data_IF_074859115401
#
_entry.id   IF_074859115401
#
_cell.length_a   1.000
_cell.length_b   1.000
_cell.length_c   1.000
_cell.angle_alpha   90.00
_cell.angle_beta   90.00
_cell.angle_gamma   90.00
#
_symmetry.space_group_name_H-M   'P 1'
#
loop_
_entity.id
_entity.type
_entity.pdbx_description
1 polymer ?
#
# COMPACT_ATOMS: atom_id res chain seq x y z
N UNK A 1 -44.85 -35.00 16.00
CA UNK A 1 -45.87 -35.17 16.40
C UNK A 1 -46.35 -33.17 16.12
N UNK A 2 -47.70 -32.83 15.36
CA UNK A 2 -48.25 -33.57 14.35
C UNK A 2 -49.20 -32.60 13.44
N UNK A 3 -48.95 -33.07 12.45
CA UNK A 3 -49.87 -32.38 11.61
C UNK A 3 -50.96 -32.36 12.20
N UNK A 4 -51.82 -31.07 11.98
CA UNK A 4 -53.12 -31.15 11.03
C UNK A 4 -53.50 -29.81 10.63
N UNK A 5 -54.80 -30.14 9.60
CA UNK A 5 -56.48 -29.61 8.58
C UNK A 5 -55.53 -29.05 7.23
N UNK A 6 -56.16 -29.73 6.12
CA UNK A 6 -57.04 -29.88 5.84
C UNK A 6 -58.21 -28.90 4.96
N UNK A 7 -58.85 -29.54 3.95
CA UNK A 7 -60.10 -29.75 3.35
C UNK A 7 -60.59 -29.05 1.97
N UNK A 8 -60.67 -29.03 1.08
CA UNK A 8 -61.64 -30.01 0.43
C UNK A 8 -62.71 -29.94 -0.45
N UNK A 9 -62.64 -29.68 -1.80
CA UNK A 9 -64.04 -30.65 -2.58
C UNK A 9 -64.47 -30.34 -4.00
N UNK A 10 -64.32 -31.23 -4.40
CA UNK A 10 -64.73 -31.05 -5.89
C UNK A 10 -66.51 -31.36 -5.10
N UNK A 11 -67.35 -31.17 -6.72
CA UNK A 11 -67.95 -32.19 -7.29
C UNK A 11 -67.85 -31.97 -8.72
N UNK A 12 -68.16 -33.75 -9.19
CA UNK A 12 -68.73 -33.44 -10.63
C UNK A 12 -70.33 -34.02 -10.80
N UNK A 13 -71.04 -33.46 -11.90
CA UNK A 13 -71.67 -34.07 -12.71
C UNK A 13 -72.12 -34.11 -13.67
N UNK A 14 -72.74 -34.41 -14.48
CA UNK A 14 -72.82 -34.64 -16.23
C UNK A 14 -74.20 -34.08 -16.46
N UNK A 15 -74.99 -32.93 -17.80
CA UNK A 15 -75.52 -33.90 -18.85
C UNK A 15 -76.51 -33.16 -19.20
N UNK A 16 -75.92 -32.14 -20.74
CA UNK A 16 -77.09 -32.57 -22.03
C UNK A 16 -77.97 -31.80 -22.16
N UNK A 17 -78.21 -30.85 -22.94
CA UNK A 17 -79.00 -31.03 -24.58
C UNK A 17 -79.05 -29.68 -24.95
N UNK A 18 -78.71 -29.33 -26.74
CA UNK A 18 -79.64 -29.21 -27.30
C UNK A 18 -79.31 -27.63 -27.86
N UNK A 19 -78.98 -27.29 -29.14
CA UNK A 19 -79.27 -25.72 -30.06
C UNK A 19 -78.17 -25.55 -30.91
N UNK A 20 -77.93 -26.09 -32.04
CA UNK A 20 -78.17 -25.70 -33.73
C UNK A 20 -76.54 -24.33 -33.50
N UNK A 21 -76.08 -24.50 -34.84
CA UNK A 21 -75.09 -24.32 -35.24
C UNK A 21 -75.25 -22.70 -36.01
N UNK A 22 -74.08 -22.01 -37.08
CA UNK A 22 -72.83 -22.51 -37.50
C UNK A 22 -71.44 -21.81 -37.32
N UNK A 23 -70.38 -22.64 -37.96
CA UNK A 23 -69.11 -21.96 -38.54
C UNK A 23 -68.35 -20.76 -38.27
N UNK A 24 -67.40 -21.50 -38.24
CA UNK A 24 -65.32 -20.51 -37.85
C UNK A 24 -65.56 -19.28 -39.19
N UNK A 25 -64.45 -18.48 -38.28
CA UNK A 25 -63.82 -18.36 -39.06
C UNK A 25 -62.04 -18.21 -37.62
N UNK A 26 -61.13 -18.95 -38.03
CA UNK A 26 -59.43 -18.49 -37.98
C UNK A 26 -58.99 -17.51 -36.77
N UNK A 27 -58.31 -18.13 -35.42
CA UNK A 27 -58.15 -17.37 -34.28
C UNK A 27 -56.33 -17.22 -34.99
N UNK A 28 -56.21 -16.01 -35.55
CA UNK A 28 -54.79 -15.75 -35.45
C UNK A 28 -53.58 -15.46 -34.07
N UNK A 29 -52.78 -15.90 -34.41
CA UNK A 29 -51.46 -16.06 -32.96
C UNK A 29 -50.90 -14.70 -32.37
N UNK A 30 -50.56 -14.61 -31.09
CA UNK A 30 -50.81 -13.55 -30.67
C UNK A 30 -48.98 -12.87 -31.13
N UNK A 31 -48.93 -11.61 -31.48
CA UNK A 31 -47.66 -11.63 -32.49
C UNK A 31 -46.44 -10.53 -30.27
N UNK A 32 -45.60 -11.66 -30.94
CA UNK A 32 -44.11 -10.76 -30.34
C UNK A 32 -44.11 -9.96 -28.56
N UNK A 33 -42.95 -10.63 -28.07
CA UNK A 33 -42.50 -9.86 -26.73
C UNK A 33 -41.13 -9.81 -27.15
N UNK A 34 -40.27 -8.92 -27.75
CA UNK A 34 -39.16 -8.62 -28.24
C UNK A 34 -38.83 -7.70 -27.72
N UNK A 35 -39.15 -6.46 -26.90
CA UNK A 35 -38.61 -4.84 -26.54
C UNK A 35 -37.99 -5.16 -24.94
N UNK A 36 -38.09 -5.75 -24.45
CA UNK A 36 -38.62 -6.08 -23.00
C UNK A 36 -36.88 -6.54 -22.73
N UNK A 37 -36.61 -8.10 -22.94
CA UNK A 37 -35.77 -8.85 -23.50
C UNK A 37 -34.57 -8.24 -23.07
N UNK A 38 -34.35 -7.81 -24.91
CA UNK A 38 -33.06 -6.55 -25.31
C UNK A 38 -32.41 -5.07 -24.47
N UNK A 39 -33.25 -5.01 -24.15
CA UNK A 39 -33.01 -3.53 -22.76
C UNK A 39 -32.13 -4.35 -21.40
N UNK A 40 -33.34 -4.95 -21.00
CA UNK A 40 -32.57 -5.42 -20.02
C UNK A 40 -30.83 -6.67 -20.23
N UNK A 41 -30.88 -7.15 -21.23
CA UNK A 41 -29.58 -7.65 -21.74
C UNK A 41 -28.65 -6.77 -21.89
N UNK A 42 -28.85 -5.59 -22.65
CA UNK A 42 -28.15 -4.33 -22.77
C UNK A 42 -27.19 -3.56 -21.48
N UNK A 43 -28.35 -3.46 -20.57
CA UNK A 43 -27.45 -3.21 -19.41
C UNK A 43 -26.87 -3.86 -18.92
N UNK A 44 -27.31 -5.03 -18.41
CA UNK A 44 -26.71 -6.43 -17.92
C UNK A 44 -25.33 -6.51 -18.62
N UNK A 45 -25.03 -6.47 -19.98
CA UNK A 45 -23.89 -6.27 -20.65
C UNK A 45 -23.26 -5.55 -20.48
N UNK A 46 -23.61 -4.20 -20.72
CA UNK A 46 -22.59 -3.12 -20.48
C UNK A 46 -22.23 -2.70 -18.72
N UNK A 47 -22.86 -3.28 -17.95
CA UNK A 47 -22.31 -3.59 -16.80
C UNK A 47 -21.40 -4.08 -16.48
N UNK A 48 -21.59 -5.43 -17.31
CA UNK A 48 -20.42 -6.90 -17.06
C UNK A 48 -19.11 -6.35 -17.75
N UNK A 49 -19.38 -5.58 -18.96
CA UNK A 49 -17.85 -4.88 -19.88
C UNK A 49 -17.51 -3.68 -19.10
N UNK A 50 -18.70 -3.01 -18.89
CA UNK A 50 -17.40 -1.87 -18.22
C UNK A 50 -17.11 -2.35 -16.60
N UNK A 51 -17.80 -2.90 -15.54
CA UNK A 51 -16.63 -3.74 -14.63
C UNK A 51 -15.24 -4.81 -14.91
N UNK A 52 -14.93 -5.63 -16.07
CA UNK A 52 -14.27 -5.98 -16.61
C UNK A 52 -13.29 -4.54 -17.31
N UNK A 53 -13.42 -3.80 -18.47
CA UNK A 53 -12.93 -2.15 -18.35
C UNK A 53 -12.23 -1.29 -17.30
N UNK A 54 -13.13 -1.42 -16.26
CA UNK A 54 -12.41 -0.70 -15.16
C UNK A 54 -11.58 -1.77 -14.40
N UNK A 55 -11.47 -2.64 -14.14
CA UNK A 55 -10.32 -3.65 -13.70
C UNK A 55 -9.56 -3.85 -14.57
N UNK A 56 -9.23 -3.53 -16.34
CA UNK A 56 -8.47 -3.88 -16.82
C UNK A 56 -7.49 -2.51 -16.84
N UNK A 57 -7.94 -1.18 -16.63
CA UNK A 57 -7.76 0.07 -16.61
C UNK A 57 -7.12 0.34 -15.13
N UNK A 58 -7.85 -0.05 -13.96
CA UNK A 58 -7.10 -0.11 -12.71
C UNK A 58 -5.56 -0.87 -12.43
N UNK A 59 -5.68 -2.03 -13.35
CA UNK A 59 -4.18 -2.94 -13.66
C UNK A 59 -3.19 -2.34 -14.74
N UNK A 60 -3.62 -1.79 -15.82
CA UNK A 60 -3.00 -1.09 -16.56
C UNK A 60 -2.66 0.44 -16.27
N UNK A 61 -3.40 1.10 -15.37
CA UNK A 61 -2.78 2.21 -14.83
C UNK A 61 -1.70 2.36 -14.33
N UNK A 62 -0.92 1.69 -13.18
CA UNK A 62 0.38 1.61 -12.91
C UNK A 62 1.47 1.78 -13.97
N UNK A 63 1.24 0.58 -14.65
CA UNK A 63 2.00 0.35 -15.69
C UNK A 63 2.55 1.80 -16.62
N UNK A 64 1.12 1.56 -17.31
CA UNK A 64 1.20 3.16 -17.90
C UNK A 64 2.08 4.35 -17.18
N UNK A 65 1.27 4.67 -16.21
CA UNK A 65 2.23 5.70 -15.01
C UNK A 65 3.49 5.76 -15.08
N UNK A 66 4.36 3.63 -15.04
CA UNK A 66 5.61 3.77 -15.20
C UNK A 66 6.11 4.61 -16.50
N UNK A 67 5.90 3.51 -17.58
CA UNK A 67 6.28 4.32 -18.81
C UNK A 67 6.29 5.59 -19.19
N UNK A 68 5.01 6.33 -18.86
CA UNK A 68 4.85 8.03 -19.14
C UNK A 68 6.02 8.21 -18.82
N UNK A 69 5.98 8.57 -16.97
CA UNK A 69 6.72 9.18 -16.50
C UNK A 69 8.33 8.34 -17.16
N UNK A 70 8.93 7.40 -17.16
CA UNK A 70 9.87 6.85 -17.86
C UNK A 70 10.09 7.91 -19.11
N UNK A 71 9.59 7.70 -20.24
CA UNK A 71 9.41 8.20 -21.21
C UNK A 71 9.80 9.68 -20.88
N UNK A 72 8.34 10.38 -20.32
CA UNK A 72 8.76 11.79 -19.77
C UNK A 72 10.22 12.32 -19.54
N UNK A 73 10.92 11.33 -18.88
CA UNK A 73 11.99 12.09 -17.96
C UNK A 73 13.08 11.96 -18.77
N UNK A 74 13.44 10.74 -19.82
CA UNK A 74 14.22 10.10 -20.77
C UNK A 74 14.12 11.64 -22.00
N UNK A 75 12.40 11.74 -22.58
CA UNK A 75 13.12 13.53 -23.37
C UNK A 75 13.45 14.39 -22.85
N UNK A 76 13.17 14.64 -21.53
CA UNK A 76 13.34 15.71 -20.60
C UNK A 76 14.66 16.06 -20.78
N UNK A 77 15.69 14.89 -20.56
CA UNK A 77 17.16 14.90 -20.54
C UNK A 77 17.72 15.21 -22.00
N UNK A 78 16.93 13.97 -22.84
CA UNK A 78 17.58 14.49 -24.42
C UNK A 78 16.75 16.05 -24.71
N UNK A 79 16.67 15.85 -24.13
CA UNK A 79 15.90 17.98 -24.74
C UNK A 79 16.92 19.16 -24.46
N UNK A 80 17.35 18.78 -23.27
CA UNK A 80 18.55 19.26 -22.07
C UNK A 80 20.08 18.99 -22.70
N UNK A 81 20.02 18.01 -23.39
CA UNK A 81 21.11 17.37 -24.00
C UNK A 81 21.32 17.97 -25.34
N UNK A 82 20.17 17.86 -26.71
CA UNK A 82 20.03 18.26 -27.43
C UNK A 82 20.61 18.62 -28.25
N UNK A 83 21.23 20.15 -27.98
CA UNK A 83 22.23 21.07 -28.33
C UNK A 83 23.82 20.46 -28.25
N UNK A 84 24.15 19.66 -27.45
CA UNK A 84 25.11 18.82 -27.20
C UNK A 84 25.50 18.04 -28.31
N UNK A 85 24.76 17.18 -28.39
CA UNK A 85 24.44 15.87 -29.07
C UNK A 85 24.44 16.05 -30.75
N UNK A 86 23.53 17.92 -31.36
CA UNK A 86 23.56 18.73 -32.51
C UNK A 86 25.05 19.19 -32.70
N UNK A 87 26.19 19.57 -32.18
CA UNK A 87 27.51 19.77 -32.21
C UNK A 87 28.16 18.57 -32.02
N UNK A 88 28.43 17.57 -31.49
CA UNK A 88 29.03 16.51 -31.53
C UNK A 88 28.33 15.11 -32.94
N UNK A 89 27.46 15.73 -32.92
CA UNK A 89 27.20 14.59 -34.53
C UNK A 89 26.59 13.39 -34.56
N UNK A 90 26.27 13.08 -33.15
CA UNK A 90 26.15 11.42 -32.57
C UNK A 90 24.27 11.47 -32.91
N UNK A 91 24.06 11.11 -33.81
CA UNK A 91 22.55 10.36 -33.70
C UNK A 91 22.10 9.02 -33.64
N UNK A 92 22.81 8.21 -32.68
CA UNK A 92 22.67 6.64 -31.85
C UNK A 92 20.92 6.69 -31.44
N UNK A 93 20.08 5.78 -31.99
CA UNK A 93 19.16 5.13 -31.07
C UNK A 93 19.13 4.35 -29.72
N UNK A 94 18.70 5.68 -28.65
CA UNK A 94 18.94 4.75 -27.11
C UNK A 94 20.12 5.38 -26.58
N UNK A 95 20.76 6.65 -27.28
CA UNK A 95 22.06 7.53 -26.71
C UNK A 95 20.75 8.49 -25.77
N UNK A 96 19.72 8.95 -25.73
CA UNK A 96 19.03 9.54 -24.59
C UNK A 96 19.01 8.33 -23.17
N UNK A 97 18.79 7.12 -23.41
CA UNK A 97 18.35 6.10 -22.25
C UNK A 97 19.66 6.47 -21.54
N UNK A 98 21.23 6.27 -22.21
CA UNK A 98 22.84 6.01 -21.66
C UNK A 98 22.68 7.62 -21.18
N UNK A 99 22.57 8.65 -21.37
CA UNK A 99 23.03 9.95 -21.26
C UNK A 99 21.73 10.28 -20.01
N UNK A 100 20.74 10.08 -20.08
CA UNK A 100 19.56 10.45 -18.79
C UNK A 100 20.36 9.16 -17.78
N UNK A 101 20.67 8.11 -17.60
CA UNK A 101 21.32 6.90 -16.63
C UNK A 101 22.96 7.59 -16.03
N UNK A 102 23.49 8.63 -17.06
CA UNK A 102 24.79 9.46 -16.76
C UNK A 102 24.63 10.74 -16.05
N UNK A 103 23.51 11.20 -16.31
CA UNK A 103 23.02 12.16 -15.79
C UNK A 103 22.42 12.46 -14.45
N UNK A 104 21.51 11.03 -14.35
CA UNK A 104 21.16 11.04 -13.14
C UNK A 104 22.64 10.43 -11.60
N UNK A 105 23.60 9.95 -12.61
CA UNK A 105 24.98 10.00 -11.79
C UNK A 105 25.55 10.99 -11.38
N UNK A 106 25.96 11.28 -11.92
CA UNK A 106 26.17 13.12 -12.03
C UNK A 106 25.72 13.55 -11.38
N UNK A 107 24.42 14.07 -11.18
CA UNK A 107 23.98 15.22 -10.11
C UNK A 107 23.68 14.27 -8.60
N UNK A 108 23.56 12.61 -8.91
CA UNK A 108 23.97 11.75 -7.18
C UNK A 108 25.37 12.26 -7.02
N UNK A 109 26.42 12.77 -7.88
CA UNK A 109 28.23 12.79 -7.16
C UNK A 109 27.83 14.24 -6.52
N UNK A 110 27.21 14.90 -7.85
CA UNK A 110 27.09 16.71 -7.05
C UNK A 110 26.30 17.04 -5.97
N UNK A 111 25.17 15.86 -5.63
CA UNK A 111 24.25 16.12 -4.62
C UNK A 111 25.12 15.86 -3.05
N UNK A 112 26.08 14.68 -3.46
CA UNK A 112 26.79 14.54 -2.30
C UNK A 112 27.79 15.24 -2.06
N UNK A 113 28.47 16.18 -3.26
CA UNK A 113 29.43 16.81 -2.52
C UNK A 113 29.23 18.73 -1.96
N UNK A 114 29.92 18.71 -1.44
CA UNK A 114 29.63 20.22 -0.39
C UNK A 114 28.88 21.31 -1.30
N UNK A 115 29.12 21.63 -2.51
CA UNK A 115 28.70 22.50 -3.02
C UNK A 115 27.41 21.91 -3.67
N UNK A 116 26.89 20.77 -4.06
CA UNK A 116 25.30 20.58 -3.81
C UNK A 116 24.67 20.56 -2.75
N UNK A 117 25.21 20.02 -1.42
CA UNK A 117 24.36 20.27 0.03
C UNK A 117 24.09 21.75 0.09
N UNK A 118 25.24 22.69 -0.18
CA UNK A 118 25.21 24.09 0.00
C UNK A 118 23.51 24.16 -1.40
N UNK A 119 23.96 24.01 -1.99
CA UNK A 119 22.57 24.44 -3.03
C UNK A 119 21.52 23.84 -3.17
N UNK A 120 21.29 22.72 -2.84
CA UNK A 120 20.26 21.92 -2.32
C UNK A 120 19.39 23.03 -1.15
N UNK A 121 20.16 22.83 0.09
CA UNK A 121 19.63 23.83 1.57
C UNK A 121 18.99 25.05 1.07
N UNK A 122 20.04 26.00 0.16
CA UNK A 122 19.11 27.35 -0.59
C UNK A 122 17.83 26.62 -1.18
N UNK A 123 17.87 25.81 -2.06
CA UNK A 123 16.51 25.42 -2.49
C UNK A 123 15.84 25.08 -1.97
N UNK A 124 15.95 24.15 -0.40
CA UNK A 124 14.82 23.67 0.76
C UNK A 124 14.45 25.13 1.13
N UNK A 125 15.35 26.29 1.53
CA UNK A 125 15.05 26.86 2.27
C UNK A 125 14.04 28.49 1.57
N UNK A 126 14.11 28.05 0.47
CA UNK A 126 13.02 28.62 -1.22
C UNK A 126 11.71 28.13 -1.09
N UNK A 127 11.83 26.70 -0.97
CA UNK A 127 10.46 25.77 -0.71
C UNK A 127 9.70 26.52 0.43
N UNK A 128 10.19 25.84 1.51
CA UNK A 128 10.05 26.27 2.61
C UNK A 128 9.10 27.22 2.74
N UNK A 129 9.43 28.66 1.95
CA UNK A 129 8.76 29.97 2.14
C UNK A 129 7.23 30.05 1.45
N UNK A 130 7.34 29.12 0.41
CA UNK A 130 5.85 29.04 -0.13
C UNK A 130 5.04 27.98 0.88
N UNK A 131 3.76 28.86 0.97
CA UNK A 131 2.79 28.07 1.86
C UNK A 131 1.66 26.84 1.44
N UNK A 132 1.87 26.84 0.31
CA UNK A 132 1.43 25.27 0.03
C UNK A 132 2.32 24.58 -0.44
N UNK A 133 3.29 24.95 -1.03
CA UNK A 133 4.70 24.07 -1.34
C UNK A 133 5.47 22.89 -0.65
N UNK A 134 5.58 24.07 0.83
CA UNK A 134 6.48 23.21 1.78
C UNK A 134 5.70 22.27 2.14
N UNK A 135 3.90 22.46 2.18
CA UNK A 135 3.40 20.85 3.13
C UNK A 135 3.58 19.53 2.55
N UNK A 136 3.51 20.39 0.97
CA UNK A 136 3.98 18.83 -0.16
C UNK A 136 5.26 18.56 -0.17
N UNK A 137 6.59 19.31 0.21
CA UNK A 137 7.53 18.94 -0.16
C UNK A 137 7.74 17.96 1.50
N UNK A 138 7.28 18.65 2.59
CA UNK A 138 7.58 17.82 3.46
C UNK A 138 7.33 16.89 3.93
N UNK A 139 6.07 16.48 3.25
CA UNK A 139 5.42 15.12 3.05
C UNK A 139 5.90 14.07 2.41
N UNK A 140 6.54 14.73 1.34
CA UNK A 140 7.67 14.03 0.17
C UNK A 140 8.84 13.28 0.42
N UNK A 141 9.46 14.79 1.66
CA UNK A 141 11.23 14.34 2.10
C UNK A 141 10.76 13.80 3.30
N UNK A 142 9.73 13.48 3.82
CA UNK A 142 9.21 12.84 5.21
C UNK A 142 9.24 11.01 4.67
N UNK A 143 8.48 10.90 3.64
CA UNK A 143 8.90 9.70 3.23
C UNK A 143 9.88 9.14 2.75
N UNK A 144 10.39 10.02 1.64
CA UNK A 144 12.01 9.58 1.74
C UNK A 144 12.93 9.22 2.62
N UNK A 145 12.79 9.91 3.87
CA UNK A 145 13.24 9.87 4.76
C UNK A 145 13.59 8.73 5.88
N UNK A 146 12.29 8.49 5.78
CA UNK A 146 12.03 6.99 6.50
C UNK A 146 12.29 5.98 5.70
N UNK A 147 12.37 5.97 4.26
CA UNK A 147 12.76 4.97 3.30
C UNK A 147 14.70 4.57 2.94
N UNK A 148 15.30 5.81 3.71
CA UNK A 148 16.75 5.80 3.14
C UNK A 148 17.58 5.10 4.43
N UNK A 149 17.93 4.13 3.56
CA UNK A 149 18.87 3.03 4.70
C UNK A 149 20.36 4.11 5.89
N UNK A 150 20.56 4.86 5.29
CA UNK A 150 21.78 5.80 5.17
C UNK A 150 22.09 6.85 6.35
N UNK A 151 20.83 7.51 6.96
CA UNK A 151 20.70 8.51 7.90
C UNK A 151 21.57 8.05 9.10
N UNK A 152 22.82 8.05 9.06
CA UNK A 152 23.66 7.63 10.62
C UNK A 152 22.83 8.40 12.00
N UNK A 153 21.31 7.84 12.23
CA UNK A 153 20.67 8.77 13.41
C UNK A 153 19.62 7.84 12.78
N UNK A 154 19.55 6.50 13.64
CA UNK A 154 18.14 5.91 13.35
C UNK A 154 16.59 5.86 14.20
N UNK A 155 16.21 7.05 13.13
CA UNK A 155 14.78 7.00 13.66
C UNK A 155 13.77 6.18 13.85
N UNK A 156 14.13 4.70 13.43
CA UNK A 156 13.49 3.60 13.42
C UNK A 156 14.75 2.87 13.26
N UNK A 157 15.25 1.72 14.33
CA UNK A 157 16.25 0.87 14.41
C UNK A 157 15.62 -0.58 13.75
N UNK A 158 14.21 -0.95 14.62
CA UNK A 158 13.71 -2.23 14.03
C UNK A 158 12.38 -1.60 14.12
N UNK A 159 11.20 -3.18 13.99
CA UNK A 159 10.09 -3.32 14.12
C UNK A 159 10.01 -4.04 15.15
N UNK A 160 8.36 -3.47 15.96
CA UNK A 160 8.27 -3.83 17.22
C UNK A 160 7.03 -4.17 17.55
N UNK A 161 6.31 -5.25 17.92
CA UNK A 161 5.54 -5.48 18.66
C UNK A 161 5.03 -5.44 19.84
N UNK A 162 4.76 -4.90 20.51
CA UNK A 162 4.08 -4.49 22.00
C UNK A 162 2.59 -5.47 22.61
N UNK A 163 2.70 -5.20 23.70
CA UNK A 163 1.31 -5.81 24.49
C UNK A 163 0.89 -4.44 24.41
N UNK A 164 -0.45 -4.40 23.84
CA UNK A 164 -1.44 -2.97 24.44
C UNK A 164 -2.22 -3.02 25.24
N UNK A 165 -2.61 -1.88 26.49
CA UNK A 165 -3.44 -2.24 27.63
C UNK A 165 -4.39 -3.41 27.81
N UNK A 166 -4.71 -3.80 26.55
CA UNK A 166 -6.22 -4.98 26.56
C UNK A 166 -5.03 -6.42 26.84
N UNK A 167 -5.45 -6.79 27.66
CA UNK A 167 -4.94 -8.64 27.19
C UNK A 167 -5.57 -9.51 25.82
N UNK A 168 -4.45 -9.62 24.84
CA UNK A 168 -4.87 -10.28 24.07
C UNK A 168 -4.54 -9.36 22.76
N UNK A 169 -4.26 -7.75 22.77
CA UNK A 169 -4.17 -6.57 22.15
C UNK A 169 -2.85 -6.49 22.05
N UNK A 170 -2.27 -6.52 20.87
CA UNK A 170 -0.77 -5.99 20.16
C UNK A 170 -1.11 -4.65 19.50
N UNK A 171 0.17 -3.94 19.69
CA UNK A 171 0.33 -2.72 18.77
C UNK A 171 1.65 -3.37 18.04
N UNK A 172 1.54 -2.83 16.93
CA UNK A 172 2.65 -2.76 15.83
C UNK A 172 3.24 -1.26 15.83
N UNK A 173 4.98 -1.46 16.18
CA UNK A 173 5.10 -0.35 16.01
C UNK A 173 6.92 -0.24 16.04
N UNK A 174 7.77 0.13 16.31
CA UNK A 174 9.15 0.93 15.50
C UNK A 174 9.86 0.89 16.87
N UNK A 175 11.05 0.69 17.04
CA UNK A 175 12.14 0.58 18.09
C UNK A 175 12.96 1.85 17.44
N UNK A 176 12.68 2.93 18.05
CA UNK A 176 13.53 4.03 18.27
C UNK A 176 14.97 4.89 18.62
N UNK A 177 14.61 4.28 19.75
CA UNK A 177 16.06 4.37 20.89
C UNK A 177 16.04 3.19 21.67
N UNK A 178 17.14 2.65 22.41
CA UNK A 178 17.16 2.46 23.93
C UNK A 178 18.19 3.35 25.04
N UNK A 179 17.14 3.09 25.88
CA UNK A 179 17.46 4.26 27.33
C UNK A 179 17.77 3.79 28.56
N UNK A 180 18.42 3.51 29.34
CA UNK A 180 18.58 3.62 30.20
C UNK A 180 17.97 4.33 31.77
N UNK A 181 16.75 3.79 32.05
CA UNK A 181 16.38 4.49 33.09
C UNK A 181 16.98 4.22 34.71
N UNK A 182 17.77 5.14 35.07
CA UNK A 182 18.36 5.33 36.48
C UNK A 182 17.29 5.62 37.53
N UNK A 183 17.50 4.05 38.25
CA UNK A 183 16.49 4.29 39.50
C UNK A 183 17.48 4.31 40.75
N UNK A 184 16.94 4.27 41.62
CA UNK A 184 17.77 4.56 43.01
C UNK A 184 17.52 2.81 43.60
N UNK A 185 17.17 2.01 42.89
CA UNK A 185 17.10 0.18 43.19
C UNK A 185 17.52 -0.41 42.12
N UNK A 186 18.08 0.42 40.95
CA UNK A 186 19.11 -0.67 39.73
C UNK A 186 18.56 0.19 38.35
N UNK A 187 19.69 0.23 37.84
CA UNK A 187 19.59 0.62 36.05
C UNK A 187 18.32 -0.51 35.43
N UNK A 188 17.17 0.28 35.04
CA UNK A 188 16.14 -0.76 33.70
C UNK A 188 16.50 -0.45 32.36
N UNK A 189 17.27 -1.30 31.92
CA UNK A 189 17.04 -0.92 30.25
C UNK A 189 15.81 -1.02 29.17
N UNK A 190 15.65 0.43 29.13
CA UNK A 190 13.87 0.25 28.35
C UNK A 190 14.56 0.79 26.87
N UNK A 191 13.25 0.31 26.22
CA UNK A 191 13.62 0.64 24.47
C UNK A 191 12.13 1.62 24.20
N UNK A 192 12.43 2.68 23.68
CA UNK A 192 11.42 3.72 23.20
C UNK A 192 11.03 3.18 21.63
N UNK A 193 9.40 2.78 21.43
CA UNK A 193 8.91 2.10 20.65
C UNK A 193 7.90 3.33 20.63
N UNK A 194 7.63 3.70 19.09
CA UNK A 194 6.89 4.73 18.73
C UNK A 194 5.72 3.90 17.87
N UNK A 195 4.63 4.03 18.55
CA UNK A 195 3.31 3.15 17.85
C UNK A 195 2.24 4.10 17.24
N UNK A 196 3.02 4.25 15.63
CA UNK A 196 2.22 5.20 14.99
C UNK A 196 1.05 4.79 14.67
N UNK A 197 -0.66 6.01 14.56
CA UNK A 197 -1.73 5.58 14.34
C UNK A 197 -1.88 5.49 12.91
N UNK A 198 -2.56 6.77 11.97
CA UNK A 198 -2.94 6.61 10.78
C UNK A 198 -1.49 7.22 9.74
N UNK A 199 -1.45 8.08 10.16
CA UNK A 199 0.18 8.87 9.41
C UNK A 199 1.04 8.42 10.35
N UNK A 200 2.17 8.12 9.41
CA UNK A 200 3.60 7.45 10.08
C UNK A 200 4.43 8.29 11.25
N UNK A 201 4.12 9.39 11.29
CA UNK A 201 4.57 10.87 12.24
C UNK A 201 4.00 11.31 13.32
N UNK A 202 2.55 10.67 13.63
CA UNK A 202 1.70 10.68 14.66
C UNK A 202 1.37 9.32 15.07
N UNK A 203 1.48 9.44 16.73
CA UNK A 203 1.02 8.09 17.27
C UNK A 203 2.07 8.31 18.87
N UNK A 204 2.06 6.76 19.33
CA UNK A 204 2.28 7.44 20.99
C UNK A 204 3.60 6.97 20.97
N UNK A 205 4.49 7.49 22.41
CA UNK A 205 6.14 6.53 22.41
C UNK A 205 5.78 6.38 23.39
N UNK A 206 5.86 4.92 24.20
CA UNK A 206 6.04 4.03 24.80
C UNK A 206 7.50 3.38 25.16
N UNK A 207 7.62 3.38 26.65
CA UNK A 207 9.08 3.22 27.10
C UNK A 207 8.51 1.84 27.63
N UNK A 208 9.13 0.86 27.00
CA UNK A 208 9.19 -0.86 27.47
C UNK A 208 10.52 -1.53 27.61
N UNK A 209 10.03 -2.67 28.60
CA UNK A 209 11.67 -3.42 28.80
C UNK A 209 11.58 -4.30 27.49
N UNK A 210 12.90 -4.16 27.29
CA UNK A 210 13.56 -4.62 25.70
C UNK A 210 12.90 -6.25 26.21
N UNK A 211 12.91 -7.43 26.88
CA UNK A 211 11.84 -8.69 27.37
C UNK A 211 10.41 -8.47 26.89
N UNK A 212 9.53 -7.35 26.94
CA UNK A 212 8.50 -7.53 26.61
C UNK A 212 8.16 -7.29 25.21
N UNK A 213 8.91 -6.77 24.66
CA UNK A 213 8.59 -6.97 23.20
C UNK A 213 9.31 -7.83 22.22
N UNK A 214 8.40 -7.71 21.51
CA UNK A 214 8.26 -9.17 20.08
C UNK A 214 9.37 -8.35 18.99
N UNK A 215 10.05 -8.75 18.46
CA UNK A 215 10.54 -8.48 17.66
C UNK A 215 10.39 -9.37 16.44
N UNK A 216 9.91 -8.68 15.28
CA UNK A 216 9.15 -9.70 13.81
C UNK A 216 10.53 -9.62 12.93
N UNK A 217 10.50 -10.66 12.09
CA UNK A 217 11.40 -10.65 10.96
C UNK A 217 11.17 -10.06 10.21
N UNK A 218 10.86 -8.75 10.11
CA UNK A 218 10.27 -7.44 9.11
C UNK A 218 11.57 -6.87 9.06
N UNK A 219 11.62 -5.90 7.84
CA UNK A 219 11.92 -4.88 7.39
C UNK A 219 11.43 -3.97 7.69
N UNK A 220 11.84 -2.57 8.17
CA UNK A 220 11.62 -1.13 8.23
C UNK A 220 10.51 -1.17 6.75
N UNK A 221 10.83 -0.86 6.27
CA UNK A 221 10.07 -0.78 4.76
C UNK A 221 8.93 -1.72 5.05
N UNK A 222 8.97 -2.86 4.99
CA UNK A 222 7.56 -3.42 5.16
C UNK A 222 6.67 -3.28 6.39
N UNK A 223 7.40 -2.41 7.34
CA UNK A 223 6.55 -2.05 8.75
C UNK A 223 6.04 -1.07 8.30
N UNK A 224 6.64 -0.15 7.68
CA UNK A 224 6.12 1.25 7.25
C UNK A 224 4.68 0.94 5.96
N UNK A 225 4.64 -0.18 5.21
CA UNK A 225 3.98 -0.51 4.20
C UNK A 225 2.58 -1.02 5.11
N UNK A 226 3.16 -1.41 5.53
CA UNK A 226 1.94 -2.57 6.77
C UNK A 226 1.24 -1.62 7.17
N UNK A 227 1.57 -0.42 7.78
CA UNK A 227 0.97 0.96 8.37
C UNK A 227 0.49 1.81 7.42
N UNK A 228 1.24 2.21 6.61
CA UNK A 228 0.49 2.96 4.99
C UNK A 228 -0.82 2.51 4.70
N UNK A 229 -0.85 1.06 4.57
CA UNK A 229 -1.69 0.47 3.84
C UNK A 229 -2.85 0.17 5.31
N UNK A 230 -2.98 0.89 6.55
CA UNK A 230 -3.91 0.59 7.31
C UNK A 230 -3.63 -0.93 7.54
N UNK A 231 -3.00 -2.03 7.40
CA UNK A 231 -2.63 -2.99 8.38
C UNK A 231 -3.07 -4.05 6.79
N UNK A 232 -3.68 -4.14 5.15
CA UNK A 232 -4.15 -4.44 4.45
C UNK A 232 -2.75 -5.45 4.29
N UNK A 233 -1.67 -5.15 3.94
CA UNK A 233 -0.31 -5.78 3.79
C UNK A 233 0.33 -6.75 4.88
N UNK A 234 -0.27 -7.00 6.05
CA UNK A 234 0.25 -7.49 7.03
C UNK A 234 0.20 -9.13 6.54
N UNK A 235 1.18 -9.71 6.83
CA UNK A 235 1.63 -11.30 6.62
C UNK A 235 1.14 -12.30 7.38
N UNK A 236 0.48 -13.86 6.70
CA UNK A 236 -0.16 -14.66 7.36
C UNK A 236 0.76 -15.18 8.83
N UNK A 237 1.88 -15.07 8.94
CA UNK A 237 2.49 -15.53 9.85
C UNK A 237 3.95 -14.47 10.19
N UNK A 238 3.75 -14.20 11.57
CA UNK A 238 5.12 -12.98 11.85
C UNK A 238 5.82 -13.76 12.93
N UNK A 239 6.91 -14.12 12.43
CA UNK A 239 8.18 -15.40 13.02
C UNK A 239 8.99 -14.61 13.72
N UNK A 240 8.88 -14.28 14.89
CA UNK A 240 9.91 -13.47 16.06
C UNK A 240 11.34 -13.70 15.22
N UNK A 241 12.60 -12.56 15.37
CA UNK A 241 13.44 -13.01 14.73
C UNK A 241 14.03 -13.51 15.69
N UNK A 242 14.84 -14.54 15.87
CA UNK A 242 15.87 -15.68 16.62
C UNK A 242 16.81 -14.46 17.34
N UNK A 243 16.30 -14.39 18.60
CA UNK A 243 17.84 -13.54 19.23
C UNK A 243 19.18 -14.01 18.90
N UNK A 244 19.57 -13.71 18.69
CA UNK A 244 21.57 -13.85 19.23
C UNK A 244 21.93 -13.67 20.24
N UNK A 245 21.70 -14.34 21.09
CA UNK A 245 22.00 -13.84 22.41
C UNK A 245 23.38 -13.85 22.50
N UNK A 246 23.18 -12.71 22.93
CA UNK A 246 24.43 -11.47 23.49
C UNK A 246 25.47 -13.01 24.26
N UNK A 247 26.18 -13.49 23.70
CA UNK A 247 27.12 -14.24 24.08
C UNK A 247 27.95 -13.80 25.11
N UNK A 248 27.86 -12.70 26.04
CA UNK A 248 28.55 -12.10 27.48
C UNK A 248 28.44 -13.24 28.17
N UNK A 249 28.50 -14.83 28.43
CA UNK A 249 28.88 -15.71 28.73
C UNK A 249 29.89 -15.13 30.30
N UNK A 250 29.45 -15.08 31.35
CA UNK A 250 30.24 -14.86 32.69
C UNK A 250 31.39 -15.59 32.01
N UNK A 251 32.85 -14.80 31.94
CA UNK A 251 33.94 -15.02 32.60
C UNK A 251 33.93 -15.67 34.17
N UNK A 252 34.20 -16.46 33.90
CA UNK A 252 34.04 -17.17 35.61
C UNK A 252 35.50 -16.70 36.51
N UNK A 253 35.62 -15.65 37.04
CA UNK A 253 37.14 -15.28 37.17
C UNK A 253 37.43 -15.80 38.92
N UNK A 254 37.57 -17.27 38.71
CA UNK A 254 38.07 -18.28 39.70
C UNK A 254 39.53 -19.04 38.85
N UNK A 255 40.31 -18.95 38.26
CA UNK A 255 41.59 -19.38 38.23
C UNK A 255 42.65 -18.43 38.44
N UNK A 256 42.96 -17.93 39.25
CA UNK A 256 44.47 -17.31 39.74
C UNK A 256 44.85 -17.38 41.21
N UNK A 257 44.66 -18.35 41.69
CA UNK A 257 45.33 -18.50 43.06
C UNK A 257 45.97 -19.86 42.66
#
# INVERSE_FOLDING_TARGET
>A
MAEEKESTSVPLSQGRSGGEDPEDPVKSPPNSPNSSTRKACCFVLQSWVSKKFMTGCVVLFPVAVTFFITWWFIQFVDSFFSPLYAQLGIDIFGLGFVTSLLFVFFVGVFVSSWMGATVFWVGEWFIKRMPFVKHLYSASKQISAAISPDQNTTAFKEVAIICHPRVGEYAFGFITSSVILQRDDGDEELCSVFVPTNHLYIGDIFLINSKDIIRPNLSIREGIEIIVSGGMTMPQRISPMERVAQQSERIPLNRII
#
